data_IF_584766802039
#
_entry.id   IF_584766802039
#
_cell.length_a   1.000
_cell.length_b   1.000
_cell.length_c   1.000
_cell.angle_alpha   90.00
_cell.angle_beta   90.00
_cell.angle_gamma   90.00
#
_symmetry.space_group_name_H-M   'P 1'
#
loop_
_entity.id
_entity.type
_entity.pdbx_description
1 polymer ?
#
# COMPACT_ATOMS: atom_id res chain seq x y z
N UNK A 1 -2.71 -14.87 6.04
CA UNK A 1 -4.05 -15.21 5.15
C UNK A 1 -4.86 -14.41 5.29
N UNK A 2 -5.44 -13.91 3.97
CA UNK A 2 -6.78 -12.95 3.42
C UNK A 2 -7.48 -13.10 2.42
N UNK A 3 -8.52 -12.62 2.04
CA UNK A 3 -8.96 -12.84 0.47
C UNK A 3 -8.39 -12.32 -0.63
N UNK A 4 -7.46 -11.43 -0.90
CA UNK A 4 -6.40 -10.85 -1.60
C UNK A 4 -5.02 -11.02 -1.30
N UNK A 5 -4.23 -10.21 -2.36
CA UNK A 5 -3.26 -9.92 -2.22
C UNK A 5 -2.63 -8.73 -1.23
N UNK A 6 -3.33 -7.71 -1.60
CA UNK A 6 -3.09 -6.62 -0.46
C UNK A 6 -3.05 -6.66 1.26
N UNK A 7 -4.32 -7.56 0.99
CA UNK A 7 -4.63 -7.77 2.88
C UNK A 7 -3.53 -9.04 3.06
N UNK A 8 -3.48 -10.06 2.38
CA UNK A 8 -2.72 -10.90 2.75
C UNK A 8 -0.89 -10.08 3.08
N UNK A 9 -0.67 -9.51 2.14
CA UNK A 9 0.57 -9.02 2.69
C UNK A 9 0.54 -8.00 3.93
N UNK A 10 -0.29 -7.47 4.43
CA UNK A 10 -0.67 -6.67 5.97
C UNK A 10 -0.69 -7.80 6.56
N UNK A 11 -1.63 -9.03 6.46
CA UNK A 11 -1.89 -9.23 7.16
C UNK A 11 -0.16 -10.37 7.74
N UNK A 12 0.03 -11.08 6.69
CA UNK A 12 2.20 -11.74 7.08
C UNK A 12 3.12 -10.81 7.97
N UNK A 13 2.68 -9.20 8.10
CA UNK A 13 3.38 -8.56 9.17
C UNK A 13 2.87 -8.38 10.31
N UNK A 14 1.51 -8.84 10.92
CA UNK A 14 0.70 -8.54 11.83
C UNK A 14 1.21 -8.92 13.13
N UNK A 15 1.38 -10.83 12.87
CA UNK A 15 1.74 -11.06 14.56
C UNK A 15 3.38 -11.21 14.42
N UNK A 16 4.58 -10.58 13.64
CA UNK A 16 5.55 -10.84 13.73
C UNK A 16 6.48 -10.78 14.94
N UNK A 17 7.21 -11.24 15.70
CA UNK A 17 7.98 -12.38 14.98
C UNK A 17 7.70 -13.65 14.91
N UNK A 18 7.60 -14.93 14.13
CA UNK A 18 7.08 -16.31 13.70
C UNK A 18 5.71 -16.43 13.81
N UNK A 19 5.02 -15.84 14.32
CA UNK A 19 3.55 -15.51 14.05
C UNK A 19 2.62 -15.47 12.61
N UNK A 20 1.37 -15.79 12.64
CA UNK A 20 0.76 -15.76 11.60
C UNK A 20 -0.81 -15.08 12.13
N UNK A 21 -1.58 -14.36 10.93
CA UNK A 21 -2.60 -13.73 10.99
C UNK A 21 -3.25 -14.10 10.06
N UNK A 22 -4.75 -13.69 9.86
CA UNK A 22 -5.91 -14.50 9.60
C UNK A 22 -6.60 -13.51 9.86
N UNK A 23 -7.04 -12.91 8.40
CA UNK A 23 -8.32 -11.92 7.76
C UNK A 23 -9.38 -12.36 7.60
N UNK A 24 -10.43 -12.78 8.17
CA UNK A 24 -11.53 -13.57 7.22
C UNK A 24 -12.33 -12.80 6.45
N UNK A 25 -13.14 -12.97 5.91
CA UNK A 25 -13.96 -12.08 4.71
C UNK A 25 -14.97 -11.18 5.50
N UNK A 26 -15.13 -11.97 6.70
CA UNK A 26 -16.54 -10.77 7.08
C UNK A 26 -15.81 -9.77 8.19
N UNK A 27 -14.51 -10.13 8.69
CA UNK A 27 -13.66 -9.13 9.51
C UNK A 27 -13.04 -8.22 8.39
N UNK A 28 -13.23 -8.35 6.87
CA UNK A 28 -12.29 -7.25 6.26
C UNK A 28 -12.76 -5.66 6.16
N UNK A 29 -13.46 -5.39 6.16
CA UNK A 29 -14.93 -4.36 6.22
C UNK A 29 -14.02 -3.48 7.71
N UNK A 30 -14.14 -3.83 8.47
CA UNK A 30 -13.92 -3.67 10.19
C UNK A 30 -12.27 -3.42 9.85
N UNK A 31 -11.43 -4.51 9.46
CA UNK A 31 -9.92 -4.65 9.99
C UNK A 31 -9.56 -3.43 9.02
N UNK A 32 -9.94 -3.05 7.84
CA UNK A 32 -9.50 -2.19 6.39
C UNK A 32 -10.00 -1.03 7.18
N UNK A 33 -11.16 -0.62 7.51
CA UNK A 33 -11.13 0.74 8.11
C UNK A 33 -10.06 1.27 8.98
N UNK A 34 -9.84 0.25 10.24
CA UNK A 34 -9.18 1.08 11.18
C UNK A 34 -7.86 0.92 10.41
N UNK A 35 -6.96 -0.03 9.47
CA UNK A 35 -6.08 0.48 9.24
C UNK A 35 -5.40 1.73 8.88
N UNK A 36 -3.84 2.18 8.93
CA UNK A 36 -3.31 3.66 8.93
C UNK A 36 -2.78 3.28 7.32
N UNK A 37 -2.84 4.24 6.46
CA UNK A 37 -2.97 4.85 5.23
C UNK A 37 -1.29 4.04 5.03
N UNK A 38 -0.44 4.37 5.65
CA UNK A 38 0.86 4.14 5.60
C UNK A 38 0.79 2.41 5.21
N UNK A 39 -0.05 1.51 6.00
CA UNK A 39 0.12 0.18 5.53
C UNK A 39 -0.74 -0.20 4.48
N UNK A 40 -0.62 0.63 3.14
CA UNK A 40 -1.62 0.56 2.13
C UNK A 40 -0.45 0.10 1.02
N UNK A 41 -0.53 -1.33 0.34
CA UNK A 41 0.66 -1.50 -0.23
C UNK A 41 0.76 -0.11 -1.49
N UNK A 42 2.03 0.38 -1.51
CA UNK A 42 2.21 1.40 -2.39
C UNK A 42 2.39 2.91 -1.94
N UNK A 43 1.51 2.93 -0.50
CA UNK A 43 1.81 4.15 -0.16
C UNK A 43 2.95 3.99 0.61
N UNK A 44 4.26 4.86 0.45
CA UNK A 44 5.52 4.99 1.03
C UNK A 44 5.47 6.79 1.68
N UNK A 45 6.64 6.78 2.41
CA UNK A 45 6.84 8.09 3.09
C UNK A 45 6.31 9.36 2.46
N UNK A 46 6.18 9.41 1.22
CA UNK A 46 5.81 10.80 0.52
C UNK A 46 4.37 10.66 0.96
N UNK A 47 3.99 9.69 0.44
CA UNK A 47 2.32 9.36 0.04
C UNK A 47 1.24 9.64 1.31
N UNK A 48 2.22 9.08 2.55
CA UNK A 48 1.90 9.00 3.70
C UNK A 48 1.68 10.70 4.19
N UNK A 49 2.81 11.31 4.66
CA UNK A 49 3.00 11.92 4.73
C UNK A 49 2.11 13.33 3.62
N UNK A 50 1.51 13.47 2.81
CA UNK A 50 0.30 13.62 1.87
C UNK A 50 -1.07 14.02 2.72
N UNK A 51 -1.11 12.77 2.53
CA UNK A 51 -2.31 12.34 3.54
C UNK A 51 -2.42 13.03 4.52
N UNK A 52 -1.73 12.32 5.35
CA UNK A 52 -1.37 13.08 6.81
C UNK A 52 -1.95 14.66 7.06
N UNK A 53 -1.13 15.54 5.94
CA UNK A 53 -1.60 16.64 6.06
C UNK A 53 -2.82 17.25 5.48
N UNK A 54 -3.75 16.45 4.73
CA UNK A 54 -4.43 16.39 4.41
C UNK A 54 -5.65 15.90 5.46
N UNK A 55 -5.82 15.40 6.71
CA UNK A 55 -5.96 15.22 7.72
C UNK A 55 -7.23 13.74 7.45
N UNK A 56 -5.85 12.88 6.67
CA UNK A 56 -6.74 11.46 6.20
C UNK A 56 -5.22 10.27 6.86
N UNK A 57 -5.58 9.70 8.04
CA UNK A 57 -4.52 8.76 8.66
C UNK A 57 -5.30 7.49 8.72
N UNK A 58 -6.34 7.22 8.49
CA UNK A 58 -6.53 5.93 8.33
C UNK A 58 -7.47 5.83 7.04
N UNK A 59 -7.65 4.05 6.84
CA UNK A 59 -8.43 4.10 5.13
C UNK A 59 -10.19 4.73 6.15
N UNK A 60 -9.99 4.43 7.21
CA UNK A 60 -11.76 4.98 7.36
C UNK A 60 -11.87 6.54 6.64
N UNK A 61 -11.42 7.56 7.16
CA UNK A 61 -10.92 8.56 6.56
C UNK A 61 -10.44 8.89 5.47
N UNK A 62 -9.80 8.22 4.59
CA UNK A 62 -9.91 7.88 3.32
C UNK A 62 -11.10 7.62 2.71
N UNK A 63 -12.05 6.82 3.27
CA UNK A 63 -13.37 6.53 2.80
C UNK A 63 -14.24 7.94 2.01
N UNK A 64 -14.09 8.39 3.23
CA UNK A 64 -15.08 9.85 2.94
C UNK A 64 -14.48 10.17 1.52
N UNK A 65 -13.55 9.94 1.07
CA UNK A 65 -13.41 11.33 -0.20
C UNK A 65 -13.67 10.32 -1.36
N UNK A 66 -14.00 11.24 -2.20
CA UNK A 66 -14.91 10.88 -3.59
C UNK A 66 -13.60 9.88 -5.01
N UNK A 67 -13.49 9.58 -5.70
CA UNK A 67 -12.52 8.79 -6.68
C UNK A 67 -12.07 9.84 -7.56
N UNK A 68 -12.73 10.80 -7.53
CA UNK A 68 -12.60 11.92 -8.21
C UNK A 68 -11.40 12.62 -8.15
N UNK A 69 -12.01 13.31 -6.55
CA UNK A 69 -10.73 14.14 -5.65
C UNK A 69 -9.63 12.70 -5.48
N UNK A 70 -9.64 11.97 -5.20
CA UNK A 70 -8.20 11.01 -5.24
C UNK A 70 -7.56 11.30 -6.49
N UNK A 71 -7.94 10.57 -7.58
CA UNK A 71 -7.69 10.77 -8.78
C UNK A 71 -7.48 11.93 -9.09
N UNK A 72 -7.71 12.77 -9.14
CA UNK A 72 -7.28 14.31 -9.00
C UNK A 72 -5.77 14.82 -8.15
N UNK A 73 -5.98 13.94 -6.79
CA UNK A 73 -4.65 14.69 -5.77
C UNK A 73 -3.72 13.53 -6.28
N UNK A 74 -3.81 12.12 -6.59
CA UNK A 74 -2.84 11.03 -6.82
C UNK A 74 -2.49 10.22 -7.88
N UNK A 75 -3.47 10.89 -9.12
CA UNK A 75 -3.19 10.34 -10.67
C UNK A 75 -4.14 8.96 -10.29
N UNK A 76 -3.38 8.17 -11.39
CA UNK A 76 -3.71 6.56 -11.47
C UNK A 76 -3.62 6.07 -10.05
N UNK A 77 -2.92 6.13 -9.32
CA UNK A 77 -2.67 5.63 -7.65
C UNK A 77 -4.12 5.81 -6.98
N UNK A 78 -4.73 7.12 -6.79
CA UNK A 78 -5.62 7.79 -6.48
C UNK A 78 -7.13 6.45 -6.60
N UNK A 79 -6.80 6.17 -7.95
CA UNK A 79 -8.21 5.06 -7.99
C UNK A 79 -7.83 3.86 -7.73
N UNK A 80 -6.46 3.63 -6.90
CA UNK A 80 -6.23 2.34 -6.37
C UNK A 80 -6.63 2.49 -4.70
N UNK A 81 -5.92 3.71 -4.23
CA UNK A 81 -6.40 3.94 -2.85
C UNK A 81 -7.81 3.86 -2.85
N UNK A 82 -8.39 4.49 -3.90
CA UNK A 82 -10.16 4.42 -3.12
C UNK A 82 -10.65 2.81 -3.40
N UNK A 83 -10.25 1.93 -4.01
CA UNK A 83 -10.35 0.72 -3.84
C UNK A 83 -9.60 0.04 -2.68
N UNK A 84 -7.97 0.43 -2.55
CA UNK A 84 -7.51 -0.69 -1.62
C UNK A 84 -8.61 0.06 0.31
N UNK A 85 -8.31 1.27 -0.04
CA UNK A 85 -9.20 1.57 1.90
C UNK A 85 -10.47 1.07 2.16
N UNK A 86 -11.06 0.21 1.17
CA UNK A 86 -12.27 -0.47 0.96
C UNK A 86 -12.13 -1.86 1.10
N UNK A 87 -11.16 -2.26 1.08
CA UNK A 87 -10.27 -3.85 0.97
C UNK A 87 -10.18 -4.54 0.01
N UNK A 88 -10.87 -3.58 -1.18
CA UNK A 88 -10.95 -4.43 -2.97
C UNK A 88 -9.32 -4.08 -3.34
N UNK A 89 -8.74 -5.46 -4.19
CA UNK A 89 -7.73 -5.30 -4.78
C UNK A 89 -7.80 -6.88 -5.30
N UNK A 90 -8.39 -7.12 -6.85
CA UNK A 90 -8.52 -7.33 -7.62
C UNK A 90 -7.51 -8.01 -8.62
N UNK A 91 -6.09 -7.80 -8.47
CA UNK A 91 -5.03 -8.23 -8.69
C UNK A 91 -4.95 -9.48 -8.39
N UNK A 92 -4.42 -10.49 -9.90
CA UNK A 92 -4.09 -11.47 -10.19
C UNK A 92 -3.30 -11.95 -9.23
N UNK A 93 -3.00 -13.35 -8.27
CA UNK A 93 -1.21 -13.42 -8.79
C UNK A 93 -0.70 -13.97 -10.00
N UNK A 94 0.54 -13.32 -9.88
CA UNK A 94 0.98 -13.88 -11.49
C UNK A 94 2.57 -14.39 -11.05
N UNK A 95 2.45 -15.82 -11.04
CA UNK A 95 3.75 -16.69 -10.68
C UNK A 95 4.98 -16.25 -11.52
N UNK A 96 4.68 -16.15 -12.71
CA UNK A 96 5.30 -15.96 -13.58
C UNK A 96 5.84 -14.55 -14.09
N UNK A 97 7.00 -14.22 -13.96
CA UNK A 97 7.20 -12.79 -14.95
C UNK A 97 8.57 -12.19 -15.27
N UNK A 98 8.76 -12.18 -16.28
CA UNK A 98 10.03 -11.78 -17.23
C UNK A 98 10.84 -10.82 -16.96
N UNK A 99 12.40 -11.21 -15.83
CA UNK A 99 12.64 -9.79 -15.82
C UNK A 99 12.88 -8.62 -16.99
N UNK A 100 12.91 -7.64 -16.62
CA UNK A 100 12.96 -6.32 -17.68
C UNK A 100 14.27 -5.86 -17.46
N UNK A 101 15.08 -5.45 -16.90
CA UNK A 101 16.32 -4.56 -16.79
C UNK A 101 16.93 -5.65 -15.48
N UNK A 102 18.54 -5.57 -15.58
CA UNK A 102 19.40 -5.74 -14.74
C UNK A 102 20.13 -4.19 -14.66
N UNK A 103 20.98 -3.90 -13.13
CA UNK A 103 20.75 -3.25 -12.90
C UNK A 103 22.71 -2.83 -11.87
N UNK A 104 23.69 -2.19 -11.93
CA UNK A 104 24.91 -2.68 -11.11
C UNK A 104 25.22 -0.88 -10.83
N UNK A 105 24.58 -0.94 -9.13
CA UNK A 105 24.75 0.18 -8.90
C UNK A 105 25.50 0.43 -7.21
N UNK A 106 26.43 1.36 -7.54
CA UNK A 106 27.83 1.76 -6.31
C UNK A 106 27.34 3.40 -5.92
N UNK A 107 27.07 3.09 -4.65
CA UNK A 107 27.28 4.55 -3.78
C UNK A 107 28.29 4.83 -3.04
N UNK A 108 29.05 5.85 -3.26
CA UNK A 108 30.49 6.01 -2.90
C UNK A 108 30.05 6.59 -1.57
N UNK A 109 31.32 6.71 -0.75
CA UNK A 109 31.26 6.86 0.82
C UNK A 109 31.22 8.77 0.60
N UNK A 110 32.50 9.09 -0.23
CA UNK A 110 32.43 10.88 -0.57
C UNK A 110 31.56 10.72 -2.40
N UNK A 111 30.78 11.84 -2.43
CA UNK A 111 31.01 12.24 -3.62
C UNK A 111 32.16 12.57 -4.61
N UNK A 112 32.03 11.42 -5.79
CA UNK A 112 33.16 11.96 -6.55
C UNK A 112 32.72 13.00 -7.32
N UNK A 113 34.03 13.85 -7.57
CA UNK A 113 34.29 15.37 -8.00
C UNK A 113 34.05 15.17 -9.59
N UNK A 114 34.89 14.27 -10.19
CA UNK A 114 35.35 13.79 -11.41
C UNK A 114 34.43 12.65 -11.86
N UNK A 115 34.22 12.24 -13.04
CA UNK A 115 33.82 11.05 -13.85
C UNK A 115 34.55 11.51 -15.36
#
# INVERSE_FOLDING_TARGET
>A
IAPNKFLAKVASDWNKPDGQFVVRPQDVDAFVAALPVKKIFGVGKVTAAKLNRLGVHTCGDLRAWSVADLTHAFGSFGASLYRLCRGIDERPVQPDRVRKSLSVETTYTPDLRDL
#
